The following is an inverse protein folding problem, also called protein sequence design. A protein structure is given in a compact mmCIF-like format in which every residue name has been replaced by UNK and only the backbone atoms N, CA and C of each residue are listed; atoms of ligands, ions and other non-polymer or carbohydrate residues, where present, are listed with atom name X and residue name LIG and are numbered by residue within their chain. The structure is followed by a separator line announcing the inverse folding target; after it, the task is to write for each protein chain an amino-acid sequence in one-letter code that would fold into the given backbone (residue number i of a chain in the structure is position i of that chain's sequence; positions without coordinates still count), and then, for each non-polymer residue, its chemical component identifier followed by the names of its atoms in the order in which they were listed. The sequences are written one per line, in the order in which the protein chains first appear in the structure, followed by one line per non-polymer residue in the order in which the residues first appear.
data_IF_313498396184
#
_entry.id   IF_313498396184
#
_cell.length_a   1.000
_cell.length_b   1.000
_cell.length_c   1.000
_cell.angle_alpha   90.00
_cell.angle_beta   90.00
_cell.angle_gamma   90.00
#
_symmetry.space_group_name_H-M   'P 1'
#
loop_
_entity.id
_entity.type
_entity.pdbx_description
1 polymer ?
#
# COMPACT_ATOMS: atom_id res chain seq x y z
N UNK A 1 35.19 -1.71 33.51
CA UNK A 1 34.14 -1.31 33.86
C UNK A 1 34.03 -0.30 32.23
N UNK A 2 35.13 -0.34 31.20
CA UNK A 2 34.84 0.54 30.29
C UNK A 2 34.26 -0.48 29.00
N UNK A 3 34.43 -1.09 29.32
CA UNK A 3 34.15 -2.72 27.92
C UNK A 3 32.24 -2.97 28.20
N UNK A 4 31.26 -2.56 28.82
CA UNK A 4 29.85 -2.74 29.32
C UNK A 4 29.33 -1.67 28.64
N UNK A 5 29.91 -0.45 28.41
CA UNK A 5 29.39 0.64 28.01
C UNK A 5 29.65 0.95 26.30
N UNK A 6 30.58 0.54 25.81
CA UNK A 6 30.29 0.15 24.22
C UNK A 6 30.01 -0.65 23.62
N UNK A 7 29.68 -1.76 24.37
CA UNK A 7 28.63 -2.60 23.63
C UNK A 7 27.01 -2.05 23.96
N UNK A 8 26.86 -0.92 25.22
CA UNK A 8 25.85 -0.69 24.97
C UNK A 8 25.34 0.84 24.12
N UNK A 9 26.31 1.09 24.00
CA UNK A 9 25.92 2.42 23.13
C UNK A 9 26.10 1.63 21.03
N UNK A 10 27.07 0.50 21.16
CA UNK A 10 26.74 0.03 19.91
C UNK A 10 25.42 -0.77 19.80
N UNK A 11 24.35 -1.23 20.98
CA UNK A 11 23.17 -2.04 20.68
C UNK A 11 22.32 -0.52 20.29
N UNK A 12 22.36 0.30 21.14
CA UNK A 12 21.35 1.55 21.08
C UNK A 12 21.42 2.37 19.81
N UNK A 13 23.30 2.14 19.37
CA UNK A 13 22.92 2.92 17.61
C UNK A 13 22.47 1.71 16.45
N UNK A 14 22.53 0.60 16.43
CA UNK A 14 21.87 -0.25 15.45
C UNK A 14 20.46 -0.29 15.92
N UNK A 15 20.15 0.00 16.70
CA UNK A 15 18.81 -0.10 17.32
C UNK A 15 18.06 1.42 16.40
N UNK A 16 18.59 2.56 17.18
CA UNK A 16 18.66 3.77 16.13
C UNK A 16 18.36 3.81 15.01
N UNK A 17 19.19 2.71 13.92
CA UNK A 17 19.04 2.69 12.42
C UNK A 17 18.31 2.10 12.09
N UNK A 18 17.75 0.94 12.97
CA UNK A 18 16.50 0.68 12.47
C UNK A 18 15.08 1.05 12.24
N UNK A 19 14.98 2.65 12.80
CA UNK A 19 13.60 3.44 12.88
C UNK A 19 14.03 3.70 11.60
N UNK A 20 14.83 3.76 10.97
CA UNK A 20 14.63 4.28 9.37
C UNK A 20 13.48 4.09 8.49
N UNK A 21 12.35 4.08 8.84
CA UNK A 21 11.44 3.51 7.48
C UNK A 21 11.45 4.53 6.80
N UNK A 22 12.60 4.16 5.58
CA UNK A 22 12.46 5.39 4.77
C UNK A 22 10.80 5.01 3.80
N UNK A 23 10.11 6.24 3.92
CA UNK A 23 9.27 6.59 2.82
C UNK A 23 9.67 6.17 1.70
N UNK A 24 9.14 5.60 0.80
CA UNK A 24 9.55 5.21 -0.55
C UNK A 24 9.29 7.04 -1.26
N UNK A 25 10.63 7.68 -1.64
CA UNK A 25 10.48 8.49 -2.74
C UNK A 25 9.49 8.29 -3.80
N UNK A 26 8.85 9.45 -3.97
CA UNK A 26 7.86 9.92 -5.33
C UNK A 26 7.77 8.58 -6.37
N UNK A 27 7.19 7.60 -6.18
CA UNK A 27 6.57 6.86 -7.10
C UNK A 27 5.98 7.58 -8.39
N UNK A 28 5.54 7.99 -9.35
CA UNK A 28 5.06 8.18 -10.53
C UNK A 28 4.44 6.66 -11.00
N UNK A 29 3.21 6.86 -10.94
CA UNK A 29 2.33 5.91 -11.72
C UNK A 29 2.62 5.44 -13.50
N UNK A 30 3.42 4.36 -13.60
CA UNK A 30 3.61 4.27 -14.98
C UNK A 30 2.65 4.14 -15.92
N UNK A 31 1.22 4.05 -15.72
CA UNK A 31 -0.15 4.35 -16.70
C UNK A 31 -1.55 4.70 -15.29
N UNK A 32 -2.29 5.22 -15.95
CA UNK A 32 -3.70 5.59 -15.71
C UNK A 32 -4.35 4.29 -15.26
N UNK A 33 -5.13 4.69 -14.02
CA UNK A 33 -5.78 3.26 -13.75
C UNK A 33 -6.76 3.62 -12.52
N UNK A 34 -7.49 2.85 -12.49
CA UNK A 34 -8.98 2.79 -11.16
C UNK A 34 -8.53 1.47 -10.16
N UNK A 35 -8.42 1.26 -9.15
CA UNK A 35 -8.61 0.11 -8.25
C UNK A 35 -10.26 0.17 -8.23
N UNK A 36 -10.81 -1.25 -8.15
CA UNK A 36 -12.19 -1.37 -7.79
C UNK A 36 -12.20 -3.01 -7.41
N UNK A 37 -12.69 -3.37 -6.20
CA UNK A 37 -13.36 -4.46 -5.72
C UNK A 37 -11.90 -5.30 -5.71
N UNK A 38 -10.70 -4.96 -5.27
CA UNK A 38 -9.58 -5.06 -5.06
C UNK A 38 -8.65 -5.91 -6.08
N UNK A 39 -8.68 -5.30 -8.03
CA UNK A 39 -8.27 -5.29 -9.16
C UNK A 39 -7.55 -4.40 -9.65
N UNK A 40 -7.03 -3.76 -10.17
CA UNK A 40 -6.76 -3.08 -10.76
C UNK A 40 -7.20 -3.00 -12.11
N UNK A 41 -7.52 -1.61 -12.58
CA UNK A 41 -8.35 -1.62 -14.50
C UNK A 41 -7.38 -0.36 -14.61
N UNK A 42 -6.49 -0.78 -16.26
CA UNK A 42 -6.00 -0.06 -16.46
C UNK A 42 -6.75 0.63 -17.46
N UNK A 43 -6.88 2.43 -17.74
CA UNK A 43 -7.24 3.26 -18.47
C UNK A 43 -7.64 3.07 -20.15
N UNK A 44 -7.71 2.77 -20.73
CA UNK A 44 -7.83 2.26 -22.18
C UNK A 44 -8.08 4.11 -23.24
N UNK A 45 -8.07 4.08 -24.47
CA UNK A 45 -8.81 5.14 -25.10
C UNK A 45 -9.52 4.83 -25.72
N UNK A 46 -10.45 3.87 -25.33
CA UNK A 46 -11.79 3.04 -25.83
C UNK A 46 -12.95 3.93 -25.09
N UNK A 47 -13.68 4.47 -26.26
CA UNK A 47 -15.29 5.12 -25.72
C UNK A 47 -16.03 3.72 -25.42
N UNK A 48 -16.97 3.48 -24.74
CA UNK A 48 -18.25 2.46 -24.58
C UNK A 48 -19.42 3.15 -24.54
N UNK A 49 -20.42 3.08 -25.07
CA UNK A 49 -21.91 3.44 -24.95
C UNK A 49 -22.95 2.89 -24.20
N UNK A 50 -22.38 1.13 -24.34
CA UNK A 50 -23.14 0.04 -23.62
C UNK A 50 -23.20 0.01 -22.23
N UNK A 51 -23.67 0.76 -21.61
CA UNK A 51 -23.07 0.00 -20.01
C UNK A 51 -24.54 -0.30 -19.38
N UNK A 52 -24.48 -1.18 -18.66
CA UNK A 52 -25.47 -1.78 -17.75
C UNK A 52 -25.77 -1.28 -16.40
N UNK A 53 -24.85 -1.44 -15.28
CA UNK A 53 -25.47 -0.92 -13.87
C UNK A 53 -24.21 -0.54 -13.17
N UNK A 54 -24.55 0.59 -12.34
CA UNK A 54 -23.47 1.35 -11.57
C UNK A 54 -22.90 0.58 -10.78
N UNK A 55 -21.71 -0.30 -10.67
CA UNK A 55 -21.09 -1.15 -9.51
C UNK A 55 -20.42 -0.73 -8.76
N UNK A 56 -19.85 0.78 -8.77
CA UNK A 56 -18.91 1.39 -7.79
C UNK A 56 -18.80 3.02 -8.07
N UNK A 57 -18.01 3.94 -7.24
CA UNK A 57 -17.16 5.04 -7.65
C UNK A 57 -15.91 5.21 -7.11
N UNK A 58 -14.99 6.11 -7.25
CA UNK A 58 -13.68 5.86 -6.87
C UNK A 58 -13.73 7.35 -5.56
N UNK A 59 -13.84 5.72 -4.39
CA UNK A 59 -13.71 6.67 -3.29
C UNK A 59 -12.70 7.59 -2.64
N UNK A 60 -11.19 8.09 -3.16
CA UNK A 60 -10.11 8.37 -3.35
C UNK A 60 -9.41 8.85 -4.28
N UNK A 61 -9.11 10.29 -4.90
CA UNK A 61 -8.13 10.44 -5.60
C UNK A 61 -6.62 10.30 -5.22
N UNK A 62 -5.48 9.92 -5.93
CA UNK A 62 -4.30 9.34 -5.59
C UNK A 62 -3.14 9.74 -6.53
N UNK A 63 -1.89 10.63 -6.36
CA UNK A 63 -1.17 10.80 -7.37
C UNK A 63 0.04 9.71 -7.69
N UNK A 64 0.27 9.67 -6.34
CA UNK A 64 1.69 8.86 -5.83
C UNK A 64 1.37 7.83 -4.71
N UNK A 65 0.19 7.77 -3.92
CA UNK A 65 0.29 7.42 -2.56
C UNK A 65 -0.49 5.92 -3.03
N UNK A 66 -0.51 4.93 -2.84
CA UNK A 66 -1.39 3.36 -2.51
C UNK A 66 -2.40 3.73 -1.47
N UNK A 67 -3.75 3.29 -1.84
CA UNK A 67 -5.00 3.54 -0.55
C UNK A 67 -5.71 2.29 -0.93
N UNK A 68 -6.03 1.52 0.25
CA UNK A 68 -6.89 0.66 0.36
C UNK A 68 -8.30 0.76 -0.20
N UNK A 69 -9.09 -0.21 -0.80
CA UNK A 69 -10.56 0.13 -1.38
C UNK A 69 -10.27 1.28 -2.66
N UNK A 70 -11.63 1.20 -3.25
CA UNK A 70 -11.55 1.88 -4.54
C UNK A 70 -10.89 3.02 -4.53
N UNK A 71 -9.77 3.67 -5.54
CA UNK A 71 -9.35 5.18 -5.74
C UNK A 71 -8.85 5.16 -7.10
N UNK A 72 -8.46 6.14 -7.70
CA UNK A 72 -8.05 6.52 -8.90
C UNK A 72 -6.83 7.33 -8.79
N UNK A 73 -5.45 7.31 -9.76
CA UNK A 73 -4.44 8.01 -10.10
C UNK A 73 -5.40 9.16 -11.21
N UNK A 74 -6.09 8.93 -11.97
CA UNK A 74 -6.55 10.26 -13.08
C UNK A 74 -7.99 10.58 -12.60
N UNK A 75 -8.89 9.67 -11.76
CA UNK A 75 -10.30 9.95 -11.59
C UNK A 75 -10.29 10.94 -9.84
N UNK A 76 -11.11 11.50 -10.18
CA UNK A 76 -11.26 12.49 -8.95
C UNK A 76 -12.51 11.79 -7.67
N UNK A 77 -12.67 11.77 -6.49
CA UNK A 77 -13.92 11.16 -5.86
C UNK A 77 -15.18 11.27 -6.04
N UNK A 78 -16.06 10.36 -6.10
CA UNK A 78 -17.26 10.37 -6.63
C UNK A 78 -17.36 10.21 -8.70
N UNK A 79 -16.24 9.92 -9.35
CA UNK A 79 -16.34 9.31 -10.64
C UNK A 79 -17.04 7.82 -10.27
N UNK A 80 -17.95 7.48 -11.19
CA UNK A 80 -19.07 6.15 -11.19
C UNK A 80 -18.07 4.99 -12.10
N UNK A 81 -18.25 3.63 -11.45
CA UNK A 81 -17.91 2.75 -12.48
C UNK A 81 -19.41 2.15 -12.93
N UNK A 82 -19.26 1.42 -14.09
CA UNK A 82 -20.49 0.80 -14.63
C UNK A 82 -19.64 -0.79 -15.08
N UNK A 83 -20.62 -1.42 -15.01
CA UNK A 83 -20.33 -2.05 -15.42
C UNK A 83 -20.86 -2.72 -17.84
N UNK A 84 -20.12 -3.44 -17.96
CA UNK A 84 -20.48 -3.15 -19.51
C UNK A 84 -21.34 -4.54 -20.33
N UNK A 85 -22.19 -3.77 -21.02
CA UNK A 85 -23.05 -4.82 -21.27
C UNK A 85 -22.22 -6.01 -22.54
N UNK A 86 -22.59 -7.12 -22.29
CA UNK A 86 -21.70 -8.57 -22.89
C UNK A 86 -20.63 -8.74 -22.23
N UNK A 87 -20.21 -7.70 -21.24
CA UNK A 87 -18.60 -8.04 -21.17
C UNK A 87 -18.51 -8.08 -19.29
N UNK A 88 -18.04 -9.25 -18.97
CA UNK A 88 -17.51 -9.91 -17.58
C UNK A 88 -16.73 -8.77 -17.13
N UNK A 89 -17.12 -8.37 -15.50
CA UNK A 89 -15.93 -7.20 -14.68
C UNK A 89 -14.94 -7.95 -14.66
N UNK A 90 -14.53 -9.07 -14.66
CA UNK A 90 -13.57 -9.83 -14.49
C UNK A 90 -13.01 -9.55 -15.62
N UNK A 91 -12.89 -9.01 -17.20
CA UNK A 91 -12.16 -8.53 -18.22
C UNK A 91 -12.37 -6.77 -17.97
N UNK A 92 -13.31 -5.80 -18.04
CA UNK A 92 -13.13 -4.71 -18.08
C UNK A 92 -14.64 -4.12 -17.53
N UNK A 93 -14.22 -2.74 -17.47
CA UNK A 93 -15.56 -2.28 -16.77
C UNK A 93 -15.20 -0.37 -16.87
N UNK A 94 -16.63 0.22 -17.48
CA UNK A 94 -16.16 1.49 -17.89
C UNK A 94 -16.58 2.39 -17.06
N UNK A 95 -15.86 3.77 -16.96
CA UNK A 95 -15.71 4.71 -15.96
C UNK A 95 -16.36 6.07 -16.85
N UNK A 96 -17.57 6.68 -15.98
CA UNK A 96 -18.25 7.51 -16.07
C UNK A 96 -17.31 8.67 -16.19
N UNK A 97 -17.05 10.08 -17.86
CA UNK A 97 -17.13 10.95 -17.88
C UNK A 97 -17.50 11.59 -17.98
N UNK A 98 -17.31 13.26 -18.42
CA UNK A 98 -18.30 14.74 -17.90
C UNK A 98 -19.32 13.93 -19.50
N UNK A 99 -20.02 14.98 -19.72
CA UNK A 99 -21.36 14.63 -20.66
C UNK A 99 -21.95 12.97 -21.03
N UNK A 100 -21.76 12.48 -20.01
CA UNK A 100 -22.70 10.99 -20.05
C UNK A 100 -21.59 9.89 -21.16
N UNK A 101 -20.14 10.42 -20.92
CA UNK A 101 -19.44 9.39 -21.97
C UNK A 101 -19.07 8.76 -21.12
N UNK A 102 -18.51 7.13 -21.24
CA UNK A 102 -18.02 6.20 -20.89
C UNK A 102 -16.67 5.92 -21.45
N UNK A 103 -15.62 5.74 -20.43
CA UNK A 103 -14.00 5.32 -21.12
C UNK A 103 -14.25 3.36 -20.84
N UNK A 104 -13.37 2.74 -21.60
CA UNK A 104 -13.21 1.39 -20.83
C UNK A 104 -12.35 1.21 -20.26
N UNK A 105 -12.01 0.77 -19.10
CA UNK A 105 -10.79 0.00 -18.36
C UNK A 105 -10.74 -1.17 -18.68
N UNK A 106 -9.71 -1.88 -18.43
CA UNK A 106 -9.16 -3.21 -19.12
C UNK A 106 -8.69 -3.69 -17.69
N UNK A 107 -8.82 -4.87 -16.91
CA UNK A 107 -8.57 -5.62 -15.98
C UNK A 107 -7.00 -5.77 -16.09
N UNK A 108 -5.91 -5.84 -15.46
CA UNK A 108 -5.08 -6.12 -15.14
C UNK A 108 -4.41 -7.35 -14.67
N UNK A 109 -5.25 -6.85 -13.16
CA UNK A 109 -4.97 -7.93 -12.04
C UNK A 109 -5.22 -7.66 -10.72
N UNK A 110 -4.41 -8.32 -9.63
CA UNK A 110 -5.09 -8.18 -8.13
C UNK A 110 -4.56 -6.85 -7.96
N UNK A 111 -4.96 -6.27 -6.68
CA UNK A 111 -4.12 -4.92 -6.15
C UNK A 111 -3.76 -5.49 -5.14
N UNK A 112 -2.11 -5.48 -5.15
CA UNK A 112 -2.21 -5.89 -3.51
C UNK A 112 -1.81 -4.52 -2.85
N UNK A 113 -2.45 -4.28 -1.58
CA UNK A 113 -2.17 -3.56 -0.45
C UNK A 113 -2.05 -3.63 0.62
N UNK A 114 -0.35 -3.50 1.34
CA UNK A 114 0.13 -3.98 2.13
C UNK A 114 0.30 -2.60 3.66
N UNK A 115 -1.03 -2.27 3.81
CA UNK A 115 -0.97 -1.12 4.81
C UNK A 115 -0.59 -1.49 5.79
N UNK A 116 -0.17 -2.88 6.76
CA UNK A 116 0.10 -3.38 8.00
C UNK A 116 1.76 -3.66 8.52
N UNK A 117 2.30 -4.50 7.44
CA UNK A 117 3.34 -5.03 7.55
C UNK A 117 4.75 -4.49 8.77
N UNK A 118 4.58 -3.35 8.52
CA UNK A 118 5.96 -2.86 9.51
C UNK A 118 5.80 -3.01 11.16
N UNK A 119 4.26 -2.91 11.47
CA UNK A 119 4.51 -2.53 12.83
C UNK A 119 4.47 -3.58 14.13
N UNK A 120 3.67 -5.03 13.46
CA UNK A 120 4.15 -6.04 14.62
C UNK A 120 5.63 -6.45 14.55
N UNK A 121 6.42 -6.84 13.45
CA UNK A 121 7.85 -7.00 13.15
C UNK A 121 9.05 -5.92 14.22
N UNK A 122 8.13 -4.25 14.56
CA UNK A 122 9.38 -4.08 15.29
C UNK A 122 9.21 -4.14 16.83
N UNK A 123 7.80 -4.78 16.59
CA UNK A 123 7.24 -5.04 18.81
C UNK A 123 8.18 -6.30 19.07
N UNK A 124 8.09 -7.43 17.80
CA UNK A 124 9.35 -8.63 18.35
C UNK A 124 10.14 -8.46 18.36
N UNK A 125 11.20 -7.81 17.63
CA UNK A 125 12.70 -7.15 17.41
C UNK A 125 12.93 -6.80 18.57
N UNK A 126 12.11 -5.86 19.28
CA UNK A 126 12.26 -4.81 20.09
C UNK A 126 12.12 -5.71 21.59
N UNK A 127 11.38 -6.70 21.67
CA UNK A 127 11.27 -7.69 23.02
C UNK A 127 12.40 -8.33 22.87
N UNK A 128 12.52 -9.10 21.78
CA UNK A 128 13.80 -9.63 21.78
C UNK A 128 15.29 -8.97 22.01
N UNK A 129 15.85 -7.97 21.81
CA UNK A 129 16.80 -7.01 21.88
C UNK A 129 16.99 -6.74 23.64
N UNK A 130 15.73 -6.40 24.55
CA UNK A 130 15.18 -6.39 25.88
C UNK A 130 15.83 -7.77 27.07
N UNK A 131 15.38 -8.62 25.86
CA UNK A 131 15.91 -9.99 26.81
C UNK A 131 17.16 -10.25 26.36
N UNK A 132 17.88 -9.63 25.51
CA UNK A 132 19.48 -10.09 25.21
C UNK A 132 20.36 -9.06 26.27
N UNK A 133 19.49 -8.40 26.62
CA UNK A 133 20.46 -7.36 27.57
C UNK A 133 20.08 -7.89 29.09
N UNK A 134 18.74 -7.95 29.14
CA UNK A 134 18.57 -8.70 30.87
C UNK A 134 19.44 -10.17 30.70
N UNK A 135 19.95 -10.88 29.77
CA UNK A 135 20.78 -12.03 29.99
C UNK A 135 21.75 -11.97 30.42
N UNK A 136 22.20 -10.39 28.89
CA UNK A 136 23.88 -10.41 29.23
C UNK A 136 24.03 -10.00 30.78
N UNK A 137 23.20 -8.49 30.95
CA UNK A 137 23.59 -8.41 32.54
C UNK A 137 23.88 -8.87 33.96
N UNK A 138 22.55 -10.13 33.76
CA UNK A 138 22.56 -11.24 34.45
C UNK A 138 23.86 -12.46 34.87
N UNK A 139 24.55 -12.61 33.15
CA UNK A 139 25.36 -13.05 33.15
C UNK A 139 26.87 -12.34 34.06
N UNK A 140 26.83 -11.42 33.60
CA UNK A 140 28.48 -10.27 34.38
C UNK A 140 28.05 -10.69 35.56
N UNK A 141 26.72 -10.16 36.33
CA UNK A 141 26.53 -10.07 37.59
C UNK A 141 26.68 -11.91 38.19
N UNK A 142 26.58 -12.94 37.64
CA UNK A 142 27.24 -14.42 37.80
C UNK A 142 28.84 -14.46 37.76
N UNK A 143 29.43 -13.87 36.68
CA UNK A 143 30.94 -14.19 36.46
C UNK A 143 31.49 -13.15 37.13
N UNK A 144 30.85 -12.31 37.98
CA UNK A 144 31.84 -11.54 39.41
C UNK A 144 31.48 -11.37 40.53
#
# INVERSE_FOLDING_TARGET
MRSNHLFLITVFLIVLTSFSSGKPMATSWAYSFVVWDGYIYVISNENVTEVDSEIGQVSRYSDMEQYSGNFSNAYKKGTKYYSIEGIGTDDAIAIGESDGQYIKAYREGEYEFDGKQGILNIFILSILCILVVIIFNKVQKINR
#
